data_IF_077695442252
#
_entry.id   IF_077695442252
#
_cell.length_a   1.000
_cell.length_b   1.000
_cell.length_c   1.000
_cell.angle_alpha   90.00
_cell.angle_beta   90.00
_cell.angle_gamma   90.00
#
_symmetry.space_group_name_H-M   'P 1'
#
loop_
_entity.id
_entity.type
_entity.pdbx_description
1 polymer ?
#
# COMPACT_ATOMS: atom_id res chain seq x y z
N UNK A 1 -0.81 42.06 -38.51
CA UNK A 1 -1.46 43.12 -37.93
C UNK A 1 -2.63 42.89 -37.67
N UNK A 2 -2.75 41.96 -36.02
CA UNK A 2 -3.33 41.54 -35.14
C UNK A 2 -4.43 42.63 -34.31
N UNK A 3 -5.28 43.09 -34.22
CA UNK A 3 -5.36 44.16 -33.19
C UNK A 3 -6.72 43.31 -32.13
N UNK A 4 -5.46 42.97 -30.97
CA UNK A 4 -6.26 42.33 -29.97
C UNK A 4 -6.41 43.46 -28.70
N UNK A 5 -7.75 43.44 -28.78
CA UNK A 5 -8.57 44.43 -27.59
C UNK A 5 -9.83 43.44 -27.37
N UNK A 6 -9.87 42.87 -26.06
CA UNK A 6 -10.34 42.67 -24.82
C UNK A 6 -9.97 43.39 -23.52
N UNK A 7 -11.37 44.48 -23.39
CA UNK A 7 -10.58 44.97 -22.64
C UNK A 7 -11.38 44.13 -21.20
N UNK A 8 -11.55 44.37 -19.61
CA UNK A 8 -12.35 44.21 -19.00
C UNK A 8 -12.41 42.52 -18.13
N UNK A 9 -11.10 42.02 -17.69
CA UNK A 9 -11.32 41.00 -16.76
C UNK A 9 -10.46 42.86 -15.18
N UNK A 10 -11.65 43.50 -14.91
CA UNK A 10 -11.49 44.64 -14.24
C UNK A 10 -12.38 44.15 -12.74
N UNK A 11 -13.41 43.20 -12.58
CA UNK A 11 -14.03 42.37 -11.16
C UNK A 11 -13.65 41.59 -10.69
N UNK A 12 -12.97 41.36 -10.01
CA UNK A 12 -12.53 40.16 -8.70
C UNK A 12 -13.94 40.18 -8.06
N UNK A 13 -14.45 39.10 -8.23
CA UNK A 13 -15.44 38.42 -7.25
C UNK A 13 -14.95 37.14 -6.64
N UNK A 14 -14.47 37.68 -5.77
CA UNK A 14 -13.81 36.38 -4.75
C UNK A 14 -15.50 35.70 -3.91
N UNK A 15 -16.57 35.09 -4.56
CA UNK A 15 -17.22 34.44 -3.99
C UNK A 15 -16.69 32.97 -3.57
N UNK A 16 -16.17 32.67 -2.17
CA UNK A 16 -15.23 31.58 -1.65
C UNK A 16 -16.77 30.69 -2.00
N UNK A 17 -16.03 28.86 -2.94
CA UNK A 17 -17.22 28.39 -2.73
C UNK A 17 -17.02 27.79 -1.43
N UNK A 18 -18.08 27.48 -0.78
CA UNK A 18 -18.26 26.86 0.85
C UNK A 18 -17.83 25.42 0.80
N UNK A 19 -17.25 25.14 1.32
CA UNK A 19 -16.91 23.98 2.05
C UNK A 19 -16.11 24.02 3.38
N UNK A 20 -16.61 22.77 4.23
CA UNK A 20 -15.90 23.24 5.55
C UNK A 20 -14.50 22.34 5.27
N UNK A 21 -13.42 22.69 5.01
CA UNK A 21 -12.49 22.04 4.71
C UNK A 21 -11.72 22.49 3.83
N UNK A 22 -10.39 23.02 3.97
CA UNK A 22 -9.42 23.61 2.47
C UNK A 22 -9.58 22.41 1.58
N UNK A 23 -9.91 22.31 0.86
CA UNK A 23 -9.69 21.26 -0.56
C UNK A 23 -8.75 22.45 -1.38
N UNK A 24 -7.54 21.93 -0.90
CA UNK A 24 -6.07 22.77 -1.93
C UNK A 24 -6.64 22.30 -3.84
N UNK A 25 -6.93 22.73 -4.52
CA UNK A 25 -7.29 22.83 -5.41
C UNK A 25 -6.17 22.97 -6.24
N UNK A 26 -5.14 21.84 -6.25
CA UNK A 26 -4.06 21.55 -6.97
C UNK A 26 -4.04 21.80 -8.25
N UNK A 27 -4.14 23.28 -8.72
CA UNK A 27 -3.71 24.02 -10.43
C UNK A 27 -2.85 22.59 -11.17
N UNK A 28 -3.28 21.99 -12.42
CA UNK A 28 -2.36 21.75 -13.07
C UNK A 28 -1.44 22.09 -13.57
N UNK A 29 -0.56 22.25 -12.60
CA UNK A 29 0.87 23.17 -13.55
C UNK A 29 1.80 22.21 -14.33
N UNK A 30 1.59 22.47 -15.40
CA UNK A 30 2.79 21.70 -16.59
C UNK A 30 4.05 21.76 -16.23
N UNK A 31 5.01 20.80 -16.42
CA UNK A 31 5.83 20.77 -15.68
C UNK A 31 7.04 21.35 -16.18
N UNK A 32 7.61 22.52 -15.53
CA UNK A 32 9.20 23.07 -15.31
C UNK A 32 9.46 22.68 -14.19
N UNK A 33 10.22 22.27 -13.42
CA UNK A 33 10.71 21.94 -12.13
C UNK A 33 12.05 23.14 -12.56
N UNK A 34 12.10 24.62 -11.86
CA UNK A 34 13.23 24.98 -11.22
C UNK A 34 12.75 25.74 -10.08
N UNK A 35 13.55 25.13 -9.25
CA UNK A 35 13.57 25.52 -7.74
C UNK A 35 13.56 26.99 -7.38
N UNK A 36 12.37 27.97 -7.61
CA UNK A 36 12.49 29.10 -7.15
C UNK A 36 12.99 29.40 -5.88
N UNK A 37 13.85 29.92 -5.35
CA UNK A 37 14.35 30.19 -4.13
C UNK A 37 13.71 31.46 -3.63
N UNK A 38 13.11 31.66 -2.85
CA UNK A 38 12.16 32.80 -2.09
C UNK A 38 12.73 34.33 -1.68
N UNK A 39 14.09 34.29 -2.80
CA UNK A 39 14.88 35.55 -2.59
C UNK A 39 14.21 36.64 -3.35
N UNK A 40 12.96 35.95 -4.54
CA UNK A 40 12.73 36.86 -5.37
C UNK A 40 11.12 37.72 -5.41
N UNK A 41 10.47 37.54 -4.03
CA UNK A 41 9.51 37.72 -3.86
C UNK A 41 9.77 39.09 -2.67
N UNK A 42 9.04 40.16 -3.24
CA UNK A 42 8.97 41.81 -2.70
C UNK A 42 8.06 42.08 -1.05
N UNK A 43 8.75 42.10 0.04
CA UNK A 43 8.00 41.78 1.28
C UNK A 43 6.48 43.33 1.32
N UNK A 44 6.55 43.77 0.70
CA UNK A 44 5.36 44.77 0.74
C UNK A 44 4.13 44.04 -0.06
N UNK A 45 4.35 44.14 -1.29
CA UNK A 45 3.48 43.75 -2.01
C UNK A 45 3.00 41.97 -2.70
N UNK A 46 4.40 41.11 -2.23
CA UNK A 46 4.26 39.95 -2.26
C UNK A 46 4.33 39.81 -3.60
N UNK A 47 4.33 40.58 -4.45
CA UNK A 47 4.94 40.01 -6.45
C UNK A 47 6.47 39.70 -6.39
N UNK A 48 6.44 38.82 -6.80
CA UNK A 48 7.58 37.85 -7.54
C UNK A 48 8.16 38.80 -8.57
N UNK A 49 9.27 39.72 -7.90
CA UNK A 49 10.77 40.29 -8.95
C UNK A 49 11.70 39.84 -9.32
N UNK A 50 11.69 40.16 -10.43
CA UNK A 50 13.61 39.98 -11.05
C UNK A 50 14.36 39.92 -9.89
N UNK A 51 14.75 39.34 -9.56
CA UNK A 51 16.71 39.17 -8.25
C UNK A 51 17.42 41.17 -8.74
N UNK A 52 17.79 41.01 -9.78
CA UNK A 52 18.58 42.05 -10.25
C UNK A 52 17.60 43.57 -9.94
N UNK A 53 16.70 43.62 -9.73
CA UNK A 53 15.45 44.99 -9.97
C UNK A 53 14.53 44.61 -8.60
N UNK A 54 14.84 44.01 -7.61
CA UNK A 54 13.89 43.70 -6.43
C UNK A 54 14.02 44.88 -5.08
N UNK A 55 15.35 45.44 -4.91
CA UNK A 55 15.68 46.44 -4.38
C UNK A 55 14.94 47.41 -4.79
N UNK A 56 15.01 47.55 -6.04
CA UNK A 56 14.34 48.93 -6.55
C UNK A 56 12.80 48.93 -6.45
N UNK A 57 12.60 47.82 -6.56
CA UNK A 57 10.74 47.48 -6.65
C UNK A 57 10.63 47.81 -5.30
N UNK A 58 11.29 47.24 -4.39
CA UNK A 58 10.43 47.63 -2.97
C UNK A 58 11.02 48.68 -2.10
N UNK A 59 11.80 49.27 -2.81
CA UNK A 59 11.77 50.73 -2.20
C UNK A 59 10.33 51.79 -2.93
N UNK A 60 10.42 51.50 -4.15
CA UNK A 60 9.12 52.40 -4.88
C UNK A 60 8.00 51.69 -4.33
N UNK A 61 7.80 50.50 -4.33
CA UNK A 61 6.84 49.74 -3.27
C UNK A 61 6.14 50.73 -2.28
N UNK A 62 7.58 50.52 -1.40
CA UNK A 62 7.45 51.02 -0.31
C UNK A 62 7.12 52.30 0.05
N UNK A 63 7.11 52.92 -0.77
CA UNK A 63 6.75 54.32 -0.80
C UNK A 63 5.29 54.71 -1.87
N UNK A 64 5.36 54.22 -2.47
CA UNK A 64 4.12 54.34 -3.12
C UNK A 64 2.67 53.29 -2.96
N UNK A 65 2.90 52.45 -2.24
CA UNK A 65 1.59 51.29 -2.37
C UNK A 65 1.42 51.30 -0.26
N UNK A 66 0.35 51.34 -0.23
CA UNK A 66 -0.25 50.94 1.03
C UNK A 66 -0.69 49.69 1.43
N UNK A 67 -0.49 48.67 2.04
CA UNK A 67 -1.09 47.61 2.64
C UNK A 67 -2.51 47.88 3.13
N UNK A 68 -3.59 47.17 2.98
CA UNK A 68 -4.92 47.70 3.62
C UNK A 68 -5.01 47.07 5.25
N UNK A 69 -5.32 48.23 5.61
CA UNK A 69 -5.22 48.39 7.16
C UNK A 69 -5.89 47.29 7.59
N UNK A 70 -6.78 46.87 7.44
CA UNK A 70 -7.78 45.41 7.80
C UNK A 70 -6.79 44.21 7.61
N UNK A 71 -5.36 43.71 7.32
CA UNK A 71 -4.68 42.45 6.86
C UNK A 71 -5.14 41.49 5.71
N UNK A 72 -6.32 42.51 4.98
CA UNK A 72 -6.76 41.34 3.84
C UNK A 72 -5.81 40.96 2.74
N UNK A 73 -4.67 41.60 2.79
CA UNK A 73 -3.34 41.09 1.94
C UNK A 73 -3.19 41.93 0.73
N UNK A 74 -4.40 42.83 0.31
CA UNK A 74 -4.39 43.61 -0.17
C UNK A 74 -3.32 45.15 -0.52
N UNK A 75 -2.74 45.51 -1.82
CA UNK A 75 -1.94 46.85 -1.44
C UNK A 75 -2.28 47.36 -2.98
N UNK A 76 -2.38 48.27 -2.62
CA UNK A 76 -3.01 49.99 -3.16
C UNK A 76 -2.09 51.05 -3.66
N UNK A 77 -1.93 51.38 -4.24
CA UNK A 77 -1.33 52.62 -5.12
C UNK A 77 -1.65 53.71 -4.40
N UNK A 78 -0.69 54.21 -3.51
CA UNK A 78 -1.26 55.17 -2.61
C UNK A 78 -2.09 55.57 -1.36
N UNK A 79 -3.28 55.41 -1.70
CA UNK A 79 -4.48 55.55 -1.20
C UNK A 79 -5.48 54.31 -0.97
N UNK A 80 -5.99 53.51 -0.10
CA UNK A 80 -7.12 52.69 -0.18
C UNK A 80 -8.57 53.06 -0.64
N UNK A 81 -8.40 52.69 -1.52
CA UNK A 81 -9.76 52.78 -2.01
C UNK A 81 -11.41 53.03 -1.34
N UNK A 82 -12.16 54.13 -1.09
CA UNK A 82 -13.61 53.95 -0.27
C UNK A 82 -14.26 52.56 -0.63
N UNK A 83 -14.13 52.92 -1.57
CA UNK A 83 -15.32 51.54 -2.02
C UNK A 83 -14.47 49.99 -1.64
N UNK A 84 -13.35 50.19 -1.12
CA UNK A 84 -12.93 48.80 -0.69
C UNK A 84 -13.49 48.32 0.76
N UNK A 85 -14.00 47.46 1.05
CA UNK A 85 -14.98 46.81 2.32
C UNK A 85 -14.41 45.46 2.58
N UNK A 86 -14.36 45.56 4.08
CA UNK A 86 -14.49 44.40 4.62
C UNK A 86 -15.60 43.97 5.40
N UNK A 87 -16.37 42.77 5.56
CA UNK A 87 -17.23 42.06 6.28
C UNK A 87 -17.28 40.75 6.61
N UNK A 88 -16.92 40.05 7.62
CA UNK A 88 -16.70 38.92 8.51
C UNK A 88 -15.51 38.56 8.06
N UNK A 89 -15.08 37.39 7.25
CA UNK A 89 -14.36 36.76 6.60
C UNK A 89 -13.53 37.42 5.02
N UNK A 90 -14.84 37.98 4.68
CA UNK A 90 -14.75 38.42 3.45
C UNK A 90 -14.17 40.25 3.28
N UNK A 91 -13.86 40.18 1.91
CA UNK A 91 -13.04 41.72 1.43
C UNK A 91 -13.69 41.76 -0.21
N UNK A 92 -14.11 43.01 -0.21
CA UNK A 92 -14.03 43.68 -1.83
C UNK A 92 -13.83 44.70 -2.11
N UNK A 93 -13.80 45.27 -3.46
CA UNK A 93 -13.37 46.61 -3.50
C UNK A 93 -14.73 47.26 -4.43
N UNK A 94 -15.54 46.95 -5.28
CA UNK A 94 -16.97 47.35 -5.62
C UNK A 94 -18.04 47.39 -4.36
N UNK A 95 -18.63 48.83 -4.56
CA UNK A 95 -20.27 48.73 -4.29
C UNK A 95 -20.99 47.44 -4.14
N UNK A 96 -21.31 46.84 -5.50
CA UNK A 96 -21.96 46.09 -6.22
C UNK A 96 -21.54 44.74 -5.84
N UNK A 97 -20.51 44.68 -5.08
CA UNK A 97 -20.21 43.64 -4.58
C UNK A 97 -20.70 43.47 -3.00
N UNK A 98 -20.64 44.25 -2.35
CA UNK A 98 -21.02 44.48 -0.86
C UNK A 98 -22.48 44.69 -0.61
N UNK A 99 -22.42 45.69 -1.66
CA UNK A 99 -24.38 45.12 -1.54
C UNK A 99 -24.81 43.79 -2.07
N UNK A 100 -24.49 42.89 -2.67
CA UNK A 100 -24.28 41.26 -3.05
C UNK A 100 -23.92 40.60 -1.56
N UNK A 101 -22.92 40.97 -1.23
CA UNK A 101 -22.41 40.04 0.41
C UNK A 101 -23.43 40.88 1.53
N UNK A 102 -23.77 41.71 1.59
CA UNK A 102 -25.32 42.10 2.46
C UNK A 102 -25.99 41.22 2.34
N UNK A 103 -26.88 41.16 1.04
CA UNK A 103 -28.11 40.78 0.76
C UNK A 103 -28.04 39.06 1.18
N UNK A 104 -26.83 38.52 0.64
CA UNK A 104 -26.57 36.72 0.96
C UNK A 104 -26.52 36.40 2.50
N UNK A 105 -25.53 37.50 2.77
CA UNK A 105 -24.89 36.87 4.12
C UNK A 105 -26.37 37.60 5.56
N UNK A 106 -26.13 38.52 5.26
CA UNK A 106 -27.02 39.65 6.46
C UNK A 106 -28.10 39.65 6.19
N UNK A 107 -28.81 40.22 5.40
CA UNK A 107 -30.28 40.43 5.10
C UNK A 107 -31.05 38.98 5.40
N UNK A 108 -31.77 39.11 6.67
CA UNK A 108 -32.84 37.99 7.41
C UNK A 108 -33.96 37.45 6.24
N UNK A 109 -33.72 36.49 5.92
CA UNK A 109 -34.99 35.88 4.80
C UNK A 109 -34.99 34.25 5.57
N UNK A 110 -36.53 33.96 5.52
CA UNK A 110 -36.44 32.93 6.38
C UNK A 110 -36.92 32.19 5.20
N UNK A 111 -36.11 31.06 4.89
CA UNK A 111 -36.15 29.95 4.11
C UNK A 111 -36.10 28.50 4.27
N UNK A 112 -37.40 28.03 4.33
CA UNK A 112 -37.67 26.83 4.43
C UNK A 112 -37.12 25.54 3.37
N UNK A 113 -36.15 24.42 3.70
CA UNK A 113 -35.91 23.54 2.85
C UNK A 113 -36.99 22.52 2.35
N UNK A 114 -37.18 23.37 0.65
CA UNK A 114 -37.88 22.49 0.22
C UNK A 114 -38.01 20.66 -0.14
N UNK A 115 -36.78 20.21 0.41
CA UNK A 115 -36.20 18.71 0.52
C UNK A 115 -36.72 18.28 1.79
N UNK A 116 -36.10 18.58 3.02
CA UNK A 116 -36.64 18.21 4.05
C UNK A 116 -37.82 18.59 4.86
N UNK A 117 -38.22 20.11 4.75
CA UNK A 117 -39.32 20.69 5.53
C UNK A 117 -38.85 20.65 6.74
N UNK A 118 -37.29 19.99 7.52
CA UNK A 118 -37.45 20.12 8.97
C UNK A 118 -36.24 21.57 9.12
N UNK A 119 -35.64 22.06 8.37
CA UNK A 119 -34.53 22.89 8.26
C UNK A 119 -34.86 24.68 7.69
N UNK A 120 -35.12 25.42 9.00
CA UNK A 120 -35.54 26.91 8.39
C UNK A 120 -34.55 27.51 8.86
N UNK A 121 -33.58 27.83 7.38
CA UNK A 121 -32.28 28.88 7.62
C UNK A 121 -32.90 30.92 7.34
N UNK A 122 -32.42 31.38 8.50
CA UNK A 122 -32.76 32.60 8.31
C UNK A 122 -31.61 33.73 7.46
N UNK A 123 -30.86 33.12 6.39
CA UNK A 123 -30.13 33.52 5.92
C UNK A 123 -29.76 33.11 4.70
N UNK A 124 -29.51 33.40 3.57
CA UNK A 124 -29.53 32.29 2.19
C UNK A 124 -28.41 32.19 1.90
N UNK A 125 -27.00 31.96 2.64
CA UNK A 125 -25.55 31.38 2.32
C UNK A 125 -26.05 30.08 3.72
N UNK A 126 -26.91 30.05 4.60
CA UNK A 126 -27.29 28.99 5.50
C UNK A 126 -28.34 28.25 4.44
N UNK A 127 -29.16 28.35 3.97
CA UNK A 127 -29.65 27.73 3.41
C UNK A 127 -29.25 26.77 2.35
N UNK A 128 -28.42 27.44 1.64
CA UNK A 128 -27.37 26.75 0.20
C UNK A 128 -26.62 26.05 1.19
N UNK A 129 -25.90 26.11 2.40
CA UNK A 129 -24.65 25.32 2.92
C UNK A 129 -25.89 24.09 3.64
N UNK A 130 -27.10 24.76 3.45
CA UNK A 130 -27.88 23.40 4.62
C UNK A 130 -28.14 22.23 3.20
N UNK A 131 -28.36 22.95 2.35
CA UNK A 131 -28.96 22.09 0.72
C UNK A 131 -27.90 21.33 0.31
N UNK A 132 -26.71 21.97 0.00
CA UNK A 132 -25.10 21.40 -0.44
C UNK A 132 -24.90 20.06 0.69
N UNK A 133 -25.11 20.50 1.99
CA UNK A 133 -23.77 19.64 2.68
C UNK A 133 -24.87 18.37 3.41
N UNK A 134 -25.40 19.22 4.57
CA UNK A 134 -26.20 18.97 5.84
C UNK A 134 -27.60 18.18 5.22
N UNK A 135 -28.28 18.72 4.22
CA UNK A 135 -29.53 18.40 3.83
C UNK A 135 -29.37 16.65 3.57
N UNK A 136 -30.75 15.64 4.39
CA UNK A 136 -30.84 14.07 4.45
C UNK A 136 -31.61 13.66 2.66
N UNK A 137 -32.28 14.38 2.21
CA UNK A 137 -32.74 14.57 0.76
C UNK A 137 -31.40 14.67 -0.19
N UNK A 138 -30.44 15.64 0.45
CA UNK A 138 -29.72 15.71 -0.66
C UNK A 138 -28.16 14.30 -1.68
N UNK A 139 -28.80 14.26 -2.89
CA UNK A 139 -28.67 13.30 -3.69
C UNK A 139 -26.84 13.13 -3.68
N UNK A 140 -26.19 12.01 -3.70
CA UNK A 140 -24.96 11.33 -3.45
C UNK A 140 -24.77 10.09 -4.39
N UNK A 141 -23.71 9.89 -5.15
CA UNK A 141 -23.10 8.56 -5.27
C UNK A 141 -22.71 8.14 -4.19
N UNK A 142 -23.59 6.49 -4.18
CA UNK A 142 -23.59 5.48 -3.59
C UNK A 142 -21.93 4.71 -3.66
N UNK A 143 -20.66 4.67 -3.01
CA UNK A 143 -20.05 3.82 -3.22
C UNK A 143 -20.11 2.54 -3.65
N UNK A 144 -20.93 1.27 -2.78
CA UNK A 144 -21.48 0.53 -3.11
C UNK A 144 -22.63 0.01 -4.23
N UNK A 145 -23.69 0.87 -4.99
CA UNK A 145 -24.75 0.67 -5.67
C UNK A 145 -24.44 1.32 -6.75
N UNK A 146 -23.21 2.65 -6.95
CA UNK A 146 -23.08 3.40 -8.02
C UNK A 146 -24.54 4.28 -8.39
N UNK A 147 -25.24 4.33 -7.86
CA UNK A 147 -26.55 4.93 -7.72
C UNK A 147 -26.58 6.53 -7.05
N UNK A 148 -26.95 7.14 -8.15
CA UNK A 148 -27.34 8.63 -7.46
C UNK A 148 -28.56 8.54 -6.02
N UNK A 149 -28.69 8.63 -5.11
CA UNK A 149 -29.32 8.33 -4.12
C UNK A 149 -29.37 9.47 -3.19
N UNK A 150 -30.57 9.51 -2.13
CA UNK A 150 -30.66 10.72 -1.00
C UNK A 150 -29.82 9.98 -0.40
N UNK A 151 -29.57 10.87 0.84
CA UNK A 151 -28.64 10.29 1.61
C UNK A 151 -29.21 9.63 2.73
N UNK A 152 -30.13 10.04 2.57
CA UNK A 152 -31.49 10.02 4.40
C UNK A 152 -30.60 10.31 5.64
N UNK A 153 -31.91 10.49 6.78
CA UNK A 153 -31.74 10.69 7.94
C UNK A 153 -30.03 9.84 8.69
N UNK A 154 -28.99 10.70 9.23
CA UNK A 154 -28.20 9.98 9.47
C UNK A 154 -28.21 9.05 11.03
N UNK A 155 -27.95 7.83 10.67
CA UNK A 155 -27.99 7.30 12.15
C UNK A 155 -26.45 7.94 12.92
N UNK A 156 -26.40 7.78 14.51
CA UNK A 156 -25.16 7.48 14.75
C UNK A 156 -24.16 6.92 14.31
N UNK A 157 -24.67 5.57 14.10
CA UNK A 157 -22.81 4.76 12.79
C UNK A 157 -22.53 5.17 11.75
N UNK A 158 -23.84 6.18 11.17
CA UNK A 158 -23.45 6.89 9.70
C UNK A 158 -22.60 7.87 10.42
N UNK A 159 -22.47 8.84 11.48
CA UNK A 159 -21.99 9.69 11.72
C UNK A 159 -20.48 9.32 11.66
N UNK A 160 -20.51 8.03 12.64
CA UNK A 160 -19.26 7.15 13.31
C UNK A 160 -18.12 6.74 12.42
N UNK A 161 -18.97 6.27 10.95
CA UNK A 161 -18.65 5.33 9.92
C UNK A 161 -17.89 6.30 8.78
N UNK A 162 -18.54 7.95 9.03
CA UNK A 162 -18.55 8.99 7.66
C UNK A 162 -19.05 8.43 6.45
N UNK A 163 -19.90 7.99 6.88
CA UNK A 163 -21.29 7.27 5.40
C UNK A 163 -22.29 7.82 5.62
N UNK A 164 -22.93 7.96 4.42
CA UNK A 164 -24.52 8.32 4.72
C UNK A 164 -25.29 6.92 4.90
N UNK A 165 -26.33 7.26 5.58
CA UNK A 165 -27.60 6.61 6.23
C UNK A 165 -27.84 5.32 5.08
N UNK A 166 -27.87 5.45 3.65
CA UNK A 166 -28.31 4.95 2.47
C UNK A 166 -26.63 3.59 2.89
N UNK A 167 -25.66 4.29 2.21
CA UNK A 167 -24.40 3.90 2.44
C UNK A 167 -24.04 2.60 3.34
N UNK A 168 -24.84 2.82 4.08
CA UNK A 168 -24.60 1.64 5.34
C UNK A 168 -25.48 0.84 5.04
N UNK A 169 -26.79 1.19 4.94
CA UNK A 169 -27.57 -0.23 4.71
C UNK A 169 -27.37 -1.28 3.25
N UNK A 170 -26.79 -0.12 1.91
CA UNK A 170 -26.39 -0.73 0.75
C UNK A 170 -24.81 -1.70 1.16
N UNK A 171 -23.81 -1.27 1.80
CA UNK A 171 -22.65 -1.23 2.54
C UNK A 171 -22.52 -2.58 3.54
N UNK A 172 -24.34 -2.98 4.12
CA UNK A 172 -24.31 -4.33 4.86
C UNK A 172 -24.69 -5.55 4.32
N UNK A 173 -24.76 -5.31 3.06
CA UNK A 173 -25.02 -6.58 2.59
C UNK A 173 -23.53 -7.07 2.24
N UNK A 174 -23.77 -8.73 1.79
CA UNK A 174 -22.30 -9.50 2.23
C UNK A 174 -22.33 -10.12 0.67
N UNK A 175 -20.72 -9.62 0.41
CA UNK A 175 -20.08 -10.37 -0.66
C UNK A 175 -19.33 -11.84 -0.45
N UNK A 176 -19.16 -12.72 -1.00
CA UNK A 176 -18.03 -14.01 -0.87
C UNK A 176 -16.63 -13.06 -0.67
N UNK A 177 -15.63 -13.48 -0.21
CA UNK A 177 -13.70 -13.09 -0.13
C UNK A 177 -13.47 -14.05 -1.12
N UNK A 178 -12.76 -13.42 -2.64
CA UNK A 178 -11.94 -14.29 -3.20
C UNK A 178 -11.13 -14.91 -3.10
N UNK A 179 -10.38 -14.65 -1.89
CA UNK A 179 -9.42 -15.68 -1.32
C UNK A 179 -9.20 -16.36 -0.38
N UNK A 180 -10.54 -16.46 0.42
CA UNK A 180 -10.92 -17.03 1.41
C UNK A 180 -12.18 -17.48 1.67
N UNK A 181 -12.71 -17.47 0.80
CA UNK A 181 -14.44 -17.40 0.43
C UNK A 181 -15.62 -17.89 1.46
N UNK A 182 -14.94 -16.61 2.40
CA UNK A 182 -15.99 -16.14 3.28
C UNK A 182 -16.77 -15.10 3.08
N UNK A 183 -18.28 -15.39 3.95
CA UNK A 183 -19.23 -14.14 3.35
C UNK A 183 -18.59 -12.49 4.09
N UNK A 184 -18.60 -11.72 3.70
CA UNK A 184 -18.05 -10.66 4.85
C UNK A 184 -19.23 -9.55 3.92
N UNK A 185 -19.03 -7.99 4.68
CA UNK A 185 -20.41 -7.56 4.58
C UNK A 185 -19.49 -6.09 2.85
N UNK A 186 -19.91 -5.44 2.46
CA UNK A 186 -19.10 -4.81 1.21
C UNK A 186 -18.47 -4.45 1.88
N UNK A 187 -18.91 -3.32 2.70
CA UNK A 187 -18.36 -2.02 3.48
C UNK A 187 -16.59 -2.84 4.54
N UNK A 188 -16.68 -3.94 4.60
CA UNK A 188 -15.62 -4.91 5.47
C UNK A 188 -14.69 -5.49 4.59
N UNK A 189 -15.00 -5.44 2.96
CA UNK A 189 -14.21 -6.03 2.31
C UNK A 189 -12.92 -5.86 2.13
N UNK A 190 -13.01 -3.97 2.49
CA UNK A 190 -11.56 -3.70 1.82
C UNK A 190 -10.42 -3.78 3.28
N UNK A 191 -11.25 -3.74 4.24
CA UNK A 191 -10.63 -4.51 5.66
C UNK A 191 -10.33 -5.50 5.56
N UNK A 192 -11.01 -6.22 5.58
CA UNK A 192 -10.62 -8.15 5.50
C UNK A 192 -9.39 -8.19 4.47
N UNK A 193 -9.51 -7.67 3.30
CA UNK A 193 -8.64 -7.60 2.06
C UNK A 193 -7.55 -6.92 3.29
N UNK A 194 -7.00 -6.27 3.43
CA UNK A 194 -5.71 -5.50 4.20
C UNK A 194 -5.19 -6.72 5.55
N UNK A 195 -6.45 -7.22 6.05
CA UNK A 195 -5.90 -8.59 7.22
C UNK A 195 -5.73 -9.70 6.58
N UNK A 196 -5.84 -9.86 5.23
CA UNK A 196 -5.12 -10.94 4.38
C UNK A 196 -4.13 -10.39 3.88
N UNK A 197 -3.36 -9.03 3.73
CA UNK A 197 -2.29 -9.04 3.73
C UNK A 197 -1.05 -9.12 4.59
N UNK A 198 -1.84 -8.16 6.13
CA UNK A 198 -0.91 -8.33 6.92
C UNK A 198 -1.13 -9.69 7.61
N UNK A 199 -1.34 -10.60 7.78
CA UNK A 199 -1.18 -12.02 8.07
C UNK A 199 -0.72 -12.62 7.25
N UNK A 200 -0.43 -12.47 5.67
CA UNK A 200 0.73 -12.96 4.78
C UNK A 200 2.05 -12.14 5.51
N UNK A 201 2.62 -10.93 5.43
CA UNK A 201 3.26 -10.80 5.59
C UNK A 201 4.09 -10.83 6.79
N UNK A 202 2.87 -10.99 7.96
CA UNK A 202 3.17 -11.59 9.73
C UNK A 202 3.65 -13.17 9.75
N UNK A 203 3.67 -13.66 8.98
CA UNK A 203 4.06 -15.35 9.02
C UNK A 203 5.01 -15.37 8.96
N UNK A 204 5.78 -16.25 9.99
CA UNK A 204 7.42 -16.52 10.10
C UNK A 204 7.51 -17.27 8.82
N UNK A 205 8.81 -17.12 8.46
CA UNK A 205 9.16 -17.56 7.37
C UNK A 205 9.43 -19.72 7.74
N UNK A 206 8.91 -20.42 7.25
CA UNK A 206 9.10 -21.61 7.25
C UNK A 206 10.43 -22.18 7.55
N UNK A 207 10.61 -22.93 8.78
CA UNK A 207 11.89 -24.32 8.22
C UNK A 207 11.44 -24.93 7.96
N UNK A 208 12.17 -25.48 6.63
CA UNK A 208 12.34 -26.82 5.92
C UNK A 208 13.45 -27.58 6.17
N UNK A 209 13.54 -28.99 5.93
CA UNK A 209 14.43 -29.52 6.05
C UNK A 209 15.89 -29.21 5.54
N UNK A 210 16.95 -29.56 6.53
CA UNK A 210 18.38 -29.20 5.93
C UNK A 210 18.85 -30.14 4.75
N UNK A 211 18.75 -30.89 4.74
CA UNK A 211 18.13 -31.94 3.05
C UNK A 211 17.90 -31.26 1.40
N UNK A 212 18.89 -30.77 0.72
CA UNK A 212 18.60 -29.81 0.07
C UNK A 212 17.78 -30.83 -0.81
N UNK A 213 17.86 -31.84 -1.14
CA UNK A 213 16.77 -32.91 -1.84
C UNK A 213 15.77 -32.86 -1.95
N UNK A 214 15.18 -32.19 -0.59
CA UNK A 214 13.69 -32.34 0.68
C UNK A 214 13.27 -31.23 0.17
N UNK A 215 11.68 -31.03 0.35
CA UNK A 215 10.76 -30.17 0.30
C UNK A 215 10.08 -30.25 1.51
N UNK A 216 10.39 -30.82 2.26
CA UNK A 216 9.39 -31.13 3.61
C UNK A 216 10.28 -30.02 4.72
N UNK A 217 9.32 -29.91 5.39
CA UNK A 217 9.43 -28.93 6.24
C UNK A 217 9.94 -29.64 7.46
N UNK A 218 10.66 -29.06 8.09
CA UNK A 218 12.07 -29.56 9.75
C UNK A 218 11.28 -30.25 10.46
N UNK A 219 11.48 -31.17 10.95
CA UNK A 219 10.74 -31.93 12.48
C UNK A 219 11.20 -30.77 13.93
N UNK A 220 10.46 -30.84 14.61
CA UNK A 220 10.81 -29.77 16.03
C UNK A 220 12.00 -30.76 16.81
N UNK A 221 11.96 -32.28 16.37
CA UNK A 221 12.48 -32.87 17.49
C UNK A 221 13.77 -33.16 17.01
N UNK A 222 14.30 -32.88 16.26
CA UNK A 222 15.96 -33.32 15.62
C UNK A 222 16.77 -31.92 15.79
N UNK A 223 18.13 -32.32 16.30
CA UNK A 223 19.06 -30.74 16.50
C UNK A 223 19.72 -31.11 14.98
N UNK A 224 19.54 -31.72 14.07
CA UNK A 224 19.76 -31.58 12.85
C UNK A 224 18.96 -30.97 11.31
N UNK A 225 17.62 -30.48 12.17
CA UNK A 225 16.54 -29.69 11.66
C UNK A 225 15.96 -30.61 10.34
N UNK A 226 15.90 -31.90 10.29
CA UNK A 226 15.73 -32.91 9.22
C UNK A 226 14.15 -33.11 9.05
N UNK A 227 13.33 -33.45 7.83
CA UNK A 227 12.14 -34.09 8.36
C UNK A 227 11.90 -35.37 8.83
N UNK A 228 10.84 -35.71 9.10
CA UNK A 228 10.84 -37.70 10.34
C UNK A 228 11.36 -38.15 9.05
N UNK A 229 10.92 -37.70 7.62
CA UNK A 229 11.48 -39.05 6.66
C UNK A 229 12.85 -39.29 6.49
N UNK A 230 13.74 -38.01 5.97
CA UNK A 230 15.26 -37.96 6.10
C UNK A 230 15.40 -38.45 7.64
N UNK A 231 15.46 -38.11 8.76
CA UNK A 231 15.71 -38.33 9.98
C UNK A 231 15.47 -39.98 10.50
N UNK A 232 14.29 -40.61 9.86
CA UNK A 232 14.15 -41.83 10.22
C UNK A 232 15.01 -42.42 10.44
N UNK A 233 15.81 -42.72 9.03
CA UNK A 233 16.92 -44.07 8.91
C UNK A 233 18.06 -43.71 9.57
N UNK A 234 18.33 -42.33 10.23
CA UNK A 234 18.80 -42.24 11.73
C UNK A 234 18.79 -41.97 13.02
N UNK A 235 17.33 -42.46 13.01
CA UNK A 235 16.87 -42.52 14.57
C UNK A 235 17.39 -43.87 15.58
N UNK A 236 17.81 -43.56 16.14
CA UNK A 236 18.04 -44.50 17.33
C UNK A 236 17.34 -44.08 18.83
N UNK A 237 16.65 -45.06 19.21
CA UNK A 237 16.21 -45.10 20.81
C UNK A 237 17.15 -45.11 22.25
N UNK A 238 18.65 -45.40 21.61
CA UNK A 238 20.35 -45.12 22.66
C UNK A 238 20.31 -44.00 22.70
N UNK A 239 20.09 -43.45 23.98
CA UNK A 239 20.97 -42.35 24.37
C UNK A 239 22.65 -41.83 24.16
N UNK A 240 22.63 -40.74 22.98
CA UNK A 240 24.17 -40.57 22.67
C UNK A 240 24.31 -39.00 23.09
N UNK A 241 24.60 -38.51 24.42
CA UNK A 241 24.84 -37.41 24.89
C UNK A 241 26.40 -36.33 23.87
N UNK A 242 27.06 -37.48 23.39
CA UNK A 242 28.47 -36.55 22.80
C UNK A 242 27.47 -36.77 20.87
N UNK A 243 26.86 -37.52 20.66
CA UNK A 243 25.97 -37.14 18.80
C UNK A 243 27.19 -37.82 17.99
N UNK A 244 28.02 -38.86 18.54
CA UNK A 244 29.01 -39.23 18.00
C UNK A 244 28.35 -40.64 16.93
N UNK A 245 27.64 -41.84 17.78
CA UNK A 245 26.99 -42.21 17.31
C UNK A 245 26.00 -42.06 15.88
N UNK A 246 25.65 -40.71 16.40
CA UNK A 246 24.38 -40.24 15.16
C UNK A 246 25.72 -39.17 13.62
N UNK A 247 26.11 -38.76 14.16
CA UNK A 247 27.70 -38.75 13.03
C UNK A 247 27.90 -40.12 12.15
N UNK A 248 28.59 -40.90 12.96
CA UNK A 248 28.93 -42.21 12.17
C UNK A 248 27.69 -43.08 11.48
N UNK A 249 26.41 -42.70 11.68
CA UNK A 249 25.33 -43.36 11.27
C UNK A 249 25.00 -42.23 9.58
N UNK A 250 25.82 -40.89 9.92
CA UNK A 250 25.21 -39.89 8.77
C UNK A 250 26.45 -40.36 7.52
N UNK A 251 27.71 -40.39 7.94
CA UNK A 251 28.77 -41.16 7.62
C UNK A 251 28.46 -42.35 6.53
N UNK A 252 27.92 -43.51 7.54
CA UNK A 252 27.67 -44.70 6.66
C UNK A 252 26.57 -44.64 5.68
N UNK A 253 25.67 -43.60 5.73
CA UNK A 253 24.42 -43.28 4.56
C UNK A 253 25.94 -42.62 3.78
N UNK A 254 26.31 -41.58 4.03
CA UNK A 254 27.00 -41.41 3.32
C UNK A 254 28.06 -42.01 2.40
N UNK A 255 28.64 -43.33 2.90
CA UNK A 255 29.47 -43.98 2.06
C UNK A 255 28.59 -44.79 1.18
N UNK A 256 27.34 -45.32 1.94
CA UNK A 256 26.54 -46.07 1.27
C UNK A 256 25.95 -45.57 -0.17
N UNK A 257 25.54 -44.26 -0.19
CA UNK A 257 25.46 -43.53 -0.99
C UNK A 257 26.61 -43.09 -2.41
N UNK A 258 27.44 -42.60 -2.19
CA UNK A 258 28.98 -42.52 -3.16
C UNK A 258 29.49 -44.03 -3.68
N UNK A 259 29.56 -45.09 -2.87
CA UNK A 259 30.42 -46.14 -2.91
C UNK A 259 28.96 -47.45 -3.58
N UNK A 260 28.02 -47.89 -3.60
CA UNK A 260 27.19 -48.46 -4.03
C UNK A 260 25.99 -47.66 -5.17
N UNK A 261 25.71 -46.70 -4.22
CA UNK A 261 24.53 -46.03 -4.89
C UNK A 261 23.12 -46.01 -4.38
N UNK A 262 22.22 -45.29 -4.73
CA UNK A 262 20.94 -45.81 -4.10
C UNK A 262 20.46 -46.72 -4.91
N UNK A 263 20.62 -47.03 -6.49
CA UNK A 263 20.19 -48.34 -6.84
C UNK A 263 18.81 -47.29 -7.98
N UNK A 264 18.43 -46.08 -8.29
CA UNK A 264 17.46 -45.85 -8.93
C UNK A 264 18.03 -44.88 -10.13
N UNK A 265 17.44 -45.24 -11.43
CA UNK A 265 18.04 -44.46 -13.14
C UNK A 265 17.27 -43.31 -12.63
N UNK A 266 16.53 -42.76 -11.83
CA UNK A 266 15.59 -41.26 -11.69
C UNK A 266 16.54 -40.52 -10.70
N UNK A 267 17.42 -41.26 -9.72
CA UNK A 267 18.49 -39.92 -9.17
C UNK A 267 19.04 -38.64 -9.96
N UNK A 268 18.58 -37.51 -9.25
CA UNK A 268 19.41 -36.34 -9.16
C UNK A 268 20.13 -35.85 -8.30
N UNK A 269 20.86 -36.46 -7.67
CA UNK A 269 21.39 -35.96 -6.42
C UNK A 269 22.61 -36.01 -7.04
N UNK A 270 23.55 -34.63 -6.72
CA UNK A 270 25.11 -34.56 -6.91
C UNK A 270 25.65 -35.12 -5.98
N UNK A 271 25.19 -36.24 -4.80
CA UNK A 271 26.16 -36.86 -3.65
C UNK A 271 25.66 -38.41 -3.95
N UNK A 272 25.39 -38.64 -5.36
CA UNK A 272 25.24 -40.30 -5.29
C UNK A 272 25.76 -40.96 -6.75
N UNK A 273 26.16 -41.94 -6.31
CA UNK A 273 26.54 -42.82 -7.69
C UNK A 273 25.97 -42.77 -8.62
N UNK A 274 24.77 -43.53 -8.46
CA UNK A 274 23.45 -43.51 -8.77
C UNK A 274 22.94 -43.02 -10.15
N UNK A 275 23.49 -41.34 -9.60
CA UNK A 275 23.06 -39.89 -11.06
C UNK A 275 23.82 -40.08 -11.68
N UNK A 276 24.97 -40.45 -11.71
CA UNK A 276 26.08 -40.24 -12.98
C UNK A 276 26.71 -39.21 -12.56
N UNK A 277 26.79 -37.95 -11.65
CA UNK A 277 27.05 -36.77 -11.57
C UNK A 277 28.46 -37.00 -10.73
N UNK A 278 28.37 -37.73 -9.65
CA UNK A 278 29.90 -37.94 -9.12
C UNK A 278 30.68 -39.23 -9.60
N UNK A 279 32.02 -39.37 -9.82
CA UNK A 279 32.64 -40.21 -10.21
C UNK A 279 33.92 -40.20 -9.13
N UNK A 280 34.22 -41.04 -8.35
CA UNK A 280 35.10 -41.20 -7.61
C UNK A 280 36.03 -42.39 -8.20
N UNK A 281 37.35 -42.16 -8.27
CA UNK A 281 38.34 -43.64 -8.53
C UNK A 281 38.54 -44.26 -7.55
N UNK A 282 38.55 -44.01 -6.13
CA UNK A 282 38.87 -44.72 -4.63
C UNK A 282 37.81 -44.31 -3.75
N UNK A 283 38.25 -45.55 -3.01
CA UNK A 283 37.78 -45.68 -1.50
C UNK A 283 37.80 -44.36 -0.75
N UNK A 284 39.10 -44.41 -0.63
CA UNK A 284 39.38 -43.03 -0.02
C UNK A 284 39.29 -41.90 -0.14
N UNK A 285 39.12 -41.60 -1.61
CA UNK A 285 38.52 -40.24 -1.99
C UNK A 285 37.33 -40.20 -1.66
N UNK A 286 36.48 -40.98 -1.76
CA UNK A 286 35.21 -41.03 -0.91
C UNK A 286 35.51 -40.23 0.74
N UNK A 287 35.92 -40.93 1.29
CA UNK A 287 35.74 -41.03 2.88
C UNK A 287 37.00 -39.62 3.13
N UNK A 288 37.97 -38.98 2.52
CA UNK A 288 38.38 -37.84 2.18
C UNK A 288 36.88 -36.84 1.79
N UNK A 289 36.47 -36.79 0.71
CA UNK A 289 35.24 -35.80 0.56
C UNK A 289 34.19 -35.60 1.74
N UNK A 290 33.91 -37.13 2.30
CA UNK A 290 32.66 -36.89 3.22
C UNK A 290 33.53 -36.03 4.42
N UNK A 291 34.35 -36.19 4.74
CA UNK A 291 35.06 -35.92 6.07
C UNK A 291 34.98 -34.38 5.97
N UNK A 292 35.91 -33.75 4.70
CA UNK A 292 35.95 -32.64 4.33
C UNK A 292 34.92 -31.41 3.74
N UNK A 293 34.06 -32.12 3.19
CA UNK A 293 33.11 -31.71 2.80
C UNK A 293 31.95 -31.58 3.27
N UNK A 294 31.07 -33.33 3.46
CA UNK A 294 29.64 -33.29 3.61
C UNK A 294 29.57 -33.43 5.38
N UNK A 295 30.18 -33.87 6.00
CA UNK A 295 30.39 -33.65 7.71
C UNK A 295 30.93 -32.15 8.39
N UNK A 296 31.64 -31.29 7.10
CA UNK A 296 31.68 -29.69 7.83
C UNK A 296 30.54 -29.19 7.74
N UNK A 297 29.52 -29.24 6.74
CA UNK A 297 28.47 -28.44 6.11
C UNK A 297 27.13 -28.61 6.89
N UNK A 298 26.47 -27.47 6.99
CA UNK A 298 25.02 -27.81 8.11
C UNK A 298 24.23 -28.00 7.06
N UNK A 299 24.70 -28.30 5.93
CA UNK A 299 23.20 -28.67 4.72
C UNK A 299 23.29 -30.16 4.51
N UNK A 300 22.51 -31.02 4.15
CA UNK A 300 22.51 -32.44 3.73
C UNK A 300 22.32 -32.50 2.44
N UNK A 301 22.40 -33.79 1.73
CA UNK A 301 22.60 -34.10 0.66
C UNK A 301 22.02 -36.09 0.59
N UNK A 302 20.80 -36.02 1.02
CA UNK A 302 20.41 -37.63 0.95
C UNK A 302 19.77 -37.52 -0.41
N UNK A 303 19.50 -39.10 -0.80
CA UNK A 303 18.73 -39.28 -1.71
C UNK A 303 17.18 -39.81 -0.75
N UNK A 304 16.38 -39.33 -1.93
CA UNK A 304 15.08 -38.72 -1.69
C UNK A 304 14.17 -40.33 -2.70
N UNK A 305 12.79 -39.73 -2.45
CA UNK A 305 11.92 -40.74 -3.41
C UNK A 305 11.85 -40.21 -4.24
N UNK A 306 10.71 -41.15 -5.25
CA UNK A 306 10.60 -40.12 -6.80
C UNK A 306 9.45 -38.58 -6.84
N UNK A 307 9.07 -38.90 -5.90
CA UNK A 307 7.99 -38.25 -6.07
C UNK A 307 8.44 -37.13 -5.08
N UNK A 308 9.53 -37.00 -4.08
CA UNK A 308 10.11 -35.73 -3.68
C UNK A 308 11.25 -35.26 -5.12
N UNK A 309 11.41 -36.05 -5.56
CA UNK A 309 12.31 -35.85 -6.80
C UNK A 309 12.36 -35.06 -7.92
N UNK A 310 10.98 -35.38 -7.83
CA UNK A 310 9.69 -34.61 -9.04
C UNK A 310 9.37 -33.33 -8.79
N UNK A 311 8.57 -33.20 -7.80
CA UNK A 311 8.48 -31.89 -6.54
C UNK A 311 9.67 -30.91 -6.73
N UNK A 312 11.29 -31.83 -6.90
CA UNK A 312 12.77 -30.69 -6.59
C UNK A 312 12.47 -29.77 -7.80
N UNK A 313 12.04 -30.58 -8.71
CA UNK A 313 12.63 -30.14 -10.42
C UNK A 313 11.36 -28.65 -10.70
N UNK A 314 10.34 -29.00 -9.97
CA UNK A 314 9.53 -28.10 -9.73
C UNK A 314 10.34 -26.61 -8.94
N UNK A 315 10.41 -26.74 -7.88
CA UNK A 315 11.00 -26.15 -7.35
C UNK A 315 12.28 -25.55 -7.67
N UNK A 316 12.80 -25.83 -8.45
CA UNK A 316 14.19 -25.56 -9.14
C UNK A 316 13.78 -24.69 -10.21
N UNK A 317 12.51 -24.88 -10.70
CA UNK A 317 11.86 -24.32 -11.77
C UNK A 317 11.24 -22.55 -11.55
N UNK A 318 10.73 -22.55 -9.97
CA UNK A 318 10.40 -21.37 -9.48
C UNK A 318 11.46 -21.07 -8.81
N UNK A 319 12.86 -21.50 -8.65
CA UNK A 319 13.83 -20.66 -7.65
C UNK A 319 14.79 -19.62 -8.83
N UNK A 320 14.58 -20.12 -9.78
CA UNK A 320 15.15 -19.43 -10.93
C UNK A 320 14.05 -18.35 -11.24
N UNK A 321 12.71 -18.06 -10.86
CA UNK A 321 12.65 -16.77 -10.86
C UNK A 321 12.89 -15.92 -10.45
N UNK A 322 13.31 -15.84 -9.40
CA UNK A 322 13.96 -14.91 -7.75
C UNK A 322 13.14 -14.75 -7.30
N UNK A 323 11.45 -14.93 -7.27
CA UNK A 323 10.65 -14.15 -6.86
C UNK A 323 10.33 -14.27 -5.40
N UNK A 324 10.56 -15.22 -4.59
CA UNK A 324 10.07 -15.60 -3.27
C UNK A 324 11.53 -16.67 -3.17
N UNK A 325 11.31 -16.48 -1.51
CA UNK A 325 12.40 -17.49 -1.09
C UNK A 325 12.14 -19.15 -0.86
N UNK A 326 13.17 -19.84 -1.16
CA UNK A 326 13.01 -20.90 -1.10
C UNK A 326 11.93 -22.27 -0.30
N UNK A 327 12.36 -21.47 1.12
CA UNK A 327 11.05 -22.35 2.39
C UNK A 327 9.58 -22.24 1.73
N UNK A 328 9.88 -20.64 1.18
CA UNK A 328 8.04 -20.94 0.61
C UNK A 328 7.41 -21.43 -0.58
N UNK A 329 8.62 -21.44 -1.35
CA UNK A 329 8.27 -22.60 -2.42
C UNK A 329 7.99 -23.91 -2.58
N UNK A 330 9.22 -24.05 -1.13
CA UNK A 330 9.07 -25.76 -0.86
C UNK A 330 7.50 -26.32 -0.17
N UNK A 331 6.89 -25.18 0.51
CA UNK A 331 6.01 -25.26 1.34
C UNK A 331 4.62 -24.96 0.42
N UNK A 332 4.45 -24.67 -0.60
CA UNK A 332 3.74 -24.32 -1.92
C UNK A 332 3.73 -25.39 -2.49
N UNK A 333 5.22 -26.11 -2.84
CA UNK A 333 4.62 -27.10 -3.66
C UNK A 333 4.70 -28.60 -3.18
N UNK A 334 4.73 -28.45 -1.91
CA UNK A 334 4.14 -29.25 -0.97
C UNK A 334 2.91 -29.80 -1.08
N UNK A 335 1.92 -28.59 -0.68
CA UNK A 335 0.97 -28.55 -0.70
C UNK A 335 0.02 -28.99 -1.96
N UNK A 336 0.40 -28.37 -2.80
CA UNK A 336 -0.24 -28.38 -4.53
C UNK A 336 0.67 -28.99 -5.35
N UNK A 337 -0.09 -29.75 -6.82
CA UNK A 337 0.05 -30.75 -7.61
C UNK A 337 0.41 -29.96 -9.14
N UNK A 338 0.00 -28.99 -9.24
CA UNK A 338 -0.16 -28.21 -10.32
C UNK A 338 0.91 -26.91 -10.48
N UNK A 339 1.61 -26.23 -11.45
CA UNK A 339 2.36 -25.07 -10.87
C UNK A 339 1.66 -23.52 -11.01
N UNK A 340 0.64 -23.77 -11.63
CA UNK A 340 -0.18 -22.85 -11.52
C UNK A 340 -1.31 -22.71 -10.05
N UNK A 341 -1.64 -23.82 -9.78
CA UNK A 341 -1.98 -23.63 -7.98
C UNK A 341 -0.77 -23.23 -7.21
N UNK A 342 0.19 -24.07 -7.25
CA UNK A 342 1.61 -23.26 -6.78
C UNK A 342 1.90 -21.87 -6.67
N UNK A 343 1.51 -21.14 -8.12
CA UNK A 343 2.17 -19.75 -8.08
C UNK A 343 0.83 -18.91 -7.43
N UNK A 344 -0.46 -19.46 -7.70
CA UNK A 344 -1.75 -18.66 -6.70
C UNK A 344 -1.54 -19.05 -5.24
N UNK A 345 -0.71 -19.86 -4.84
CA UNK A 345 -0.82 -20.33 -3.15
C UNK A 345 0.31 -19.38 -2.73
N UNK A 346 1.51 -18.94 -3.67
CA UNK A 346 2.33 -17.98 -3.50
C UNK A 346 2.63 -16.66 -3.45
N UNK A 347 1.39 -16.06 -4.26
CA UNK A 347 0.57 -14.85 -4.11
C UNK A 347 0.10 -14.50 -3.19
N UNK A 348 -0.66 -15.23 -2.34
CA UNK A 348 -1.70 -15.14 -1.58
C UNK A 348 -1.25 -15.35 -0.09
N UNK A 349 0.19 -16.50 -0.10
CA UNK A 349 0.76 -17.00 1.37
C UNK A 349 1.81 -16.37 1.45
N UNK A 350 2.94 -16.34 0.39
CA UNK A 350 4.40 -16.28 0.68
C UNK A 350 4.70 -14.48 0.71
N UNK A 351 5.33 -14.30 1.25
CA UNK A 351 6.43 -12.91 1.47
C UNK A 351 7.26 -12.76 0.17
N UNK A 352 7.40 -11.72 -0.57
CA UNK A 352 8.15 -11.84 -1.95
C UNK A 352 9.51 -11.09 -1.02
N UNK A 353 10.72 -11.56 -2.08
CA UNK A 353 11.85 -10.85 -1.23
C UNK A 353 12.10 -9.58 -1.35
N UNK A 354 11.54 -9.30 -2.40
CA UNK A 354 11.55 -7.57 -2.30
C UNK A 354 10.62 -6.75 -1.09
N UNK A 355 9.78 -7.60 -0.05
CA UNK A 355 8.57 -7.34 0.68
C UNK A 355 9.09 -7.96 2.17
N UNK A 356 9.97 -8.51 2.27
CA UNK A 356 10.80 -9.15 3.27
C UNK A 356 12.33 -8.45 4.00
#
# INVERSE_FOLDING_TARGET
>A
MLQNTFPYFKKTLYLLPFGPTLVQLSAYSSETVNSVSSDNVCSNCGATVAATSKIMHENFCLRNNVKCPHGCGKVFLRTVPENHWHCCEAYGDDEASFNRHRKYYHEPVTLECSRCSQAVSTRLVDHCVHVATSCPYTLHECRFCHLMVPKMEASTDALLSGMSQHELECGSKTTECPRCKRNVRLRDLESHMKLHELNRVSKPKPVICSNVNCIREAATSNELKLCDFCFGPLYSPVNDPTGQKLRSRVERRYILQLNSGCGNTWCKNKECKSSGMVSFKNFGEILNHIKTQLMSSPVFYFCVDLATTKKMLMVSLLLDEHEYDRAWICKAVQANVNIDDVRSWLSNNAVRIDEA
#
